data_IF_051941307803
#
_entry.id   IF_051941307803
#
_cell.length_a   1.000
_cell.length_b   1.000
_cell.length_c   1.000
_cell.angle_alpha   90.00
_cell.angle_beta   90.00
_cell.angle_gamma   90.00
#
_symmetry.space_group_name_H-M   'P 1'
#
loop_
_entity.id
_entity.type
_entity.pdbx_description
1 polymer ?
#
# COMPACT_ATOMS: atom_id res chain seq x y z
N UNK A 1 -1.52 -15.14 1.34
CA UNK A 1 0.05 -15.58 0.72
C UNK A 1 0.50 -13.95 2.07
N UNK A 2 1.65 -13.93 2.52
CA UNK A 2 2.41 -12.51 2.77
C UNK A 2 2.66 -11.52 2.14
N UNK A 3 2.43 -10.49 1.70
CA UNK A 3 2.51 -9.57 0.53
C UNK A 3 3.51 -8.50 0.69
N UNK A 4 4.46 -8.06 0.59
CA UNK A 4 5.25 -6.52 0.99
C UNK A 4 5.05 -6.06 -0.24
N UNK A 5 4.59 -4.94 -0.33
CA UNK A 5 4.78 -3.81 -1.63
C UNK A 5 5.59 -2.66 -1.14
N UNK A 6 6.79 -2.09 -1.91
CA UNK A 6 7.44 -1.34 -1.71
C UNK A 6 7.51 -0.17 -2.64
N UNK A 7 7.42 1.15 -2.35
CA UNK A 7 6.90 2.04 -3.52
C UNK A 7 8.05 3.22 -3.25
N UNK A 8 8.46 3.73 -3.96
CA UNK A 8 9.56 4.89 -3.47
C UNK A 8 9.02 6.05 -4.56
N UNK A 9 9.40 7.63 -4.38
CA UNK A 9 8.86 8.81 -5.07
C UNK A 9 8.31 9.43 -4.58
N UNK A 10 7.33 10.10 -5.75
CA UNK A 10 6.68 11.06 -5.55
C UNK A 10 4.56 10.14 -5.47
N UNK A 11 3.77 11.14 -5.08
CA UNK A 11 2.38 10.48 -4.73
C UNK A 11 1.83 9.69 -5.86
N UNK A 12 2.70 9.95 -7.46
CA UNK A 12 1.96 9.23 -8.45
C UNK A 12 3.03 7.97 -8.80
N UNK A 13 3.89 7.63 -7.67
CA UNK A 13 4.48 6.42 -7.52
C UNK A 13 4.07 5.14 -6.70
N UNK A 14 3.50 6.24 -5.28
CA UNK A 14 2.91 5.06 -4.64
C UNK A 14 1.50 5.18 -4.37
N UNK A 15 0.53 5.89 -4.94
CA UNK A 15 -1.00 6.33 -5.16
C UNK A 15 -1.37 4.45 -6.09
N UNK A 16 -0.98 4.08 -7.13
CA UNK A 16 -1.47 3.55 -7.87
C UNK A 16 -0.95 1.61 -7.14
N UNK A 17 -0.52 1.56 -6.13
CA UNK A 17 0.23 0.41 -5.49
C UNK A 17 -0.97 0.42 -4.82
N UNK A 18 -1.73 1.55 -4.04
CA UNK A 18 -2.98 1.17 -3.25
C UNK A 18 -3.93 0.18 -3.24
N UNK A 19 -4.16 0.49 -5.16
CA UNK A 19 -5.40 0.24 -5.84
C UNK A 19 -4.99 -1.36 -5.81
N UNK A 20 -3.73 -1.99 -6.38
CA UNK A 20 -3.35 -3.15 -5.96
C UNK A 20 -3.19 -3.69 -4.93
N UNK A 21 -2.65 -3.16 -3.68
CA UNK A 21 -2.98 -3.55 -2.05
C UNK A 21 -4.71 -4.46 -2.10
N UNK A 22 -4.93 -2.90 -2.28
CA UNK A 22 -6.76 -3.76 -2.24
C UNK A 22 -6.94 -4.56 -2.86
N UNK A 23 -6.68 -4.77 -4.48
CA UNK A 23 -6.85 -6.29 -5.09
C UNK A 23 -6.45 -7.41 -4.88
N UNK A 24 -5.45 -7.34 -3.69
CA UNK A 24 -4.98 -8.69 -3.03
C UNK A 24 -5.44 -8.64 -2.34
N UNK A 25 -5.98 -7.61 -1.03
CA UNK A 25 -6.67 -7.95 0.12
C UNK A 25 -7.93 -8.68 -0.44
N UNK A 26 -8.78 -8.19 -1.68
CA UNK A 26 -9.86 -8.89 -1.89
C UNK A 26 -9.69 -10.38 -2.15
N UNK A 27 -8.55 -10.79 -2.85
CA UNK A 27 -8.01 -12.25 -2.37
C UNK A 27 -7.68 -13.04 -1.64
N UNK A 28 -8.00 -12.26 -0.11
CA UNK A 28 -7.68 -13.06 0.45
C UNK A 28 -5.80 -12.80 1.54
N UNK A 29 -5.62 -12.06 0.62
CA UNK A 29 -3.74 -11.69 0.96
C UNK A 29 -3.41 -11.03 1.94
N UNK A 30 -2.39 -10.85 2.94
CA UNK A 30 -2.34 -9.85 3.78
C UNK A 30 -0.99 -9.19 3.46
N UNK A 31 -1.29 -8.13 3.27
CA UNK A 31 -0.85 -7.02 2.24
C UNK A 31 0.04 -5.97 3.84
N UNK A 32 1.22 -4.94 2.76
CA UNK A 32 1.87 -3.78 3.55
C UNK A 32 2.23 -3.69 2.34
N UNK A 33 2.05 -1.83 2.72
CA UNK A 33 2.68 -1.19 1.78
C UNK A 33 3.78 -0.49 2.43
N UNK A 34 4.76 -0.51 1.93
CA UNK A 34 6.05 0.47 2.50
C UNK A 34 6.27 1.48 1.64
N UNK A 35 6.69 2.68 2.10
CA UNK A 35 6.55 4.28 1.58
C UNK A 35 7.06 5.11 1.75
N UNK A 36 7.54 6.04 1.51
CA UNK A 36 7.94 7.36 2.54
C UNK A 36 6.61 7.89 3.32
N UNK A 37 6.99 8.35 4.49
CA UNK A 37 5.95 8.26 6.17
C UNK A 37 5.35 9.72 5.67
N UNK A 38 5.23 10.47 4.83
CA UNK A 38 4.44 11.42 4.34
C UNK A 38 3.18 11.27 3.34
N UNK A 39 3.41 9.25 3.18
CA UNK A 39 2.01 8.80 2.65
C UNK A 39 1.61 7.76 3.51
N UNK A 40 1.85 7.73 4.59
CA UNK A 40 1.65 6.66 5.64
C UNK A 40 -0.26 7.38 5.93
N UNK A 41 -0.78 8.19 5.90
CA UNK A 41 -2.28 8.39 5.87
C UNK A 41 -2.99 8.43 4.84
N UNK A 42 -2.33 8.46 3.72
CA UNK A 42 -2.81 8.26 2.03
C UNK A 42 -3.00 6.39 1.96
N UNK A 43 -1.91 5.85 2.97
CA UNK A 43 -2.11 4.73 2.90
C UNK A 43 -3.17 3.39 3.57
N UNK A 44 -3.39 4.23 4.87
CA UNK A 44 -4.21 3.50 6.14
C UNK A 44 -5.43 4.34 5.72
N UNK A 45 -5.69 5.42 5.47
CA UNK A 45 -7.17 5.74 4.69
C UNK A 45 -7.87 4.48 4.25
N UNK A 46 -7.26 4.09 3.04
CA UNK A 46 -7.71 3.05 2.58
C UNK A 46 -7.76 1.56 2.91
N UNK A 47 -7.25 1.81 4.59
CA UNK A 47 -7.21 0.03 5.03
C UNK A 47 -6.41 -0.44 4.83
N UNK A 48 -5.38 0.35 4.24
CA UNK A 48 -3.52 -1.17 3.71
C UNK A 48 -2.92 -0.46 4.76
N UNK A 49 -2.54 -1.59 5.42
CA UNK A 49 -1.04 -1.88 6.20
C UNK A 49 -0.04 -0.76 5.89
N UNK A 50 0.66 0.26 6.58
CA UNK A 50 1.72 0.97 6.04
C UNK A 50 3.07 0.64 6.88
N UNK A 51 4.48 0.58 6.78
CA UNK A 51 5.77 0.48 7.21
C UNK A 51 6.56 1.05 6.73
#
# INVERSE_FOLDING_TARGET
MRVAIHALGTRGDVQPYIALALGLIERGHRVQLAAPVQFESMVQDHGVAFA
#
